data_IF_020799461568
#
_entry.id   IF_020799461568
#
_cell.length_a   1.000
_cell.length_b   1.000
_cell.length_c   1.000
_cell.angle_alpha   90.00
_cell.angle_beta   90.00
_cell.angle_gamma   90.00
#
_symmetry.space_group_name_H-M   'P 1'
#
loop_
_entity.id
_entity.type
_entity.pdbx_description
1 polymer ?
#
# COMPACT_ATOMS: atom_id res chain seq x y z
N UNK A 1 16.01 -21.53 -7.34
CA UNK A 1 17.10 -20.34 -7.58
C UNK A 1 18.31 -20.98 -7.26
N UNK A 2 19.47 -20.47 -7.68
CA UNK A 2 20.97 -21.24 -7.63
C UNK A 2 21.63 -19.89 -7.29
N UNK A 3 21.24 -18.86 -7.34
CA UNK A 3 22.30 -17.88 -6.21
C UNK A 3 21.16 -17.77 -5.33
N UNK A 4 22.63 -17.38 -4.22
CA UNK A 4 22.28 -17.28 -2.82
C UNK A 4 22.08 -15.77 -2.45
N UNK A 5 22.83 -15.41 -3.12
CA UNK A 5 22.79 -13.79 -3.15
C UNK A 5 22.27 -12.81 -4.30
N UNK A 6 21.58 -11.48 -4.59
CA UNK A 6 20.94 -10.74 -4.85
C UNK A 6 22.37 -10.35 -5.51
N UNK A 7 22.94 -9.67 -5.30
CA UNK A 7 23.98 -9.21 -6.26
C UNK A 7 24.80 -10.08 -7.22
N UNK A 8 24.95 -11.64 -6.82
CA UNK A 8 25.25 -12.26 -7.62
C UNK A 8 24.59 -12.80 -8.70
N UNK A 9 23.18 -12.79 -8.48
CA UNK A 9 22.19 -12.73 -9.57
C UNK A 9 22.51 -11.57 -10.11
N UNK A 10 22.31 -10.44 -9.97
CA UNK A 10 22.13 -9.12 -10.90
C UNK A 10 23.10 -9.27 -11.50
N UNK A 11 24.54 -9.63 -11.17
CA UNK A 11 26.01 -9.21 -11.91
C UNK A 11 25.37 -10.56 -13.18
N UNK A 12 24.74 -11.54 -12.97
CA UNK A 12 24.75 -12.37 -13.87
C UNK A 12 23.88 -12.31 -14.77
N UNK A 13 22.46 -11.64 -14.45
CA UNK A 13 21.48 -11.25 -15.48
C UNK A 13 21.98 -10.05 -16.13
N UNK A 14 23.15 -9.29 -15.80
CA UNK A 14 23.27 -8.06 -16.47
C UNK A 14 24.41 -8.92 -17.81
N UNK A 15 24.81 -9.85 -17.49
CA UNK A 15 26.36 -10.55 -18.33
C UNK A 15 25.40 -11.08 -19.61
N UNK A 16 24.27 -11.33 -19.41
CA UNK A 16 23.43 -12.23 -20.11
C UNK A 16 22.99 -10.88 -20.95
N UNK A 17 23.25 -10.88 -22.68
CA UNK A 17 23.36 -9.72 -23.27
C UNK A 17 21.36 -9.82 -23.67
N UNK A 18 20.60 -8.91 -22.57
CA UNK A 18 19.15 -8.84 -23.33
C UNK A 18 19.15 -8.28 -24.43
N UNK A 19 18.44 -8.59 -25.50
CA UNK A 19 18.30 -7.96 -26.68
C UNK A 19 17.26 -6.74 -26.57
N UNK A 20 17.78 -5.45 -27.04
CA UNK A 20 17.10 -4.31 -26.81
C UNK A 20 15.35 -4.52 -27.01
N UNK A 21 14.36 -4.36 -25.80
CA UNK A 21 12.83 -4.51 -25.94
C UNK A 21 13.09 -5.37 -24.81
N UNK A 22 13.49 -6.74 -24.25
CA UNK A 22 13.46 -7.60 -23.29
C UNK A 22 13.72 -7.30 -21.70
N UNK A 23 13.82 -5.93 -22.34
CA UNK A 23 14.01 -5.21 -20.69
C UNK A 23 12.84 -5.11 -19.89
N UNK A 24 11.83 -4.87 -20.44
CA UNK A 24 10.32 -5.26 -19.59
C UNK A 24 9.56 -6.77 -19.27
N UNK A 25 9.99 -8.06 -20.30
CA UNK A 25 9.77 -9.17 -19.37
C UNK A 25 11.10 -9.64 -18.72
N UNK A 26 11.84 -8.65 -18.33
CA UNK A 26 12.79 -9.14 -17.09
C UNK A 26 12.15 -8.40 -16.27
N UNK A 27 11.78 -7.29 -16.17
CA UNK A 27 10.66 -6.63 -15.05
C UNK A 27 9.40 -7.77 -14.65
N UNK A 28 8.86 -8.04 -15.28
CA UNK A 28 7.55 -9.05 -15.48
C UNK A 28 8.44 -10.12 -14.61
N UNK A 29 9.08 -10.21 -15.14
CA UNK A 29 9.39 -12.02 -14.61
C UNK A 29 10.06 -11.70 -13.33
N UNK A 30 10.70 -10.67 -13.06
CA UNK A 30 11.04 -10.84 -11.42
C UNK A 30 9.76 -10.71 -10.57
N UNK A 31 8.70 -9.99 -10.67
CA UNK A 31 7.65 -9.51 -10.23
C UNK A 31 6.48 -11.02 -10.00
N UNK A 32 6.93 -11.71 -11.17
CA UNK A 32 6.35 -12.62 -11.30
C UNK A 32 6.97 -13.25 -10.22
N UNK A 33 8.16 -14.00 -10.07
CA UNK A 33 8.91 -14.96 -9.47
C UNK A 33 8.53 -14.04 -7.75
N UNK A 34 8.84 -12.80 -7.48
CA UNK A 34 8.09 -12.47 -6.30
C UNK A 34 6.52 -12.90 -5.82
N UNK A 35 5.47 -12.67 -6.84
CA UNK A 35 4.63 -12.91 -6.78
C UNK A 35 4.21 -14.63 -6.16
N UNK A 36 4.74 -15.30 -6.44
CA UNK A 36 4.74 -17.12 -7.06
C UNK A 36 5.66 -17.37 -5.54
N UNK A 37 6.05 -16.83 -4.82
CA UNK A 37 6.70 -16.99 -3.22
C UNK A 37 5.88 -16.73 -2.17
N UNK A 38 5.61 -17.78 -1.16
CA UNK A 38 5.09 -18.14 0.15
C UNK A 38 4.87 -16.37 0.89
N UNK A 39 5.95 -15.99 0.86
CA UNK A 39 6.23 -15.16 2.26
C UNK A 39 7.38 -14.21 0.81
N UNK A 40 6.96 -12.62 0.89
CA UNK A 40 8.47 -11.90 0.14
C UNK A 40 9.17 -12.04 0.85
N UNK A 41 10.30 -12.19 -0.06
CA UNK A 41 11.99 -12.46 0.19
C UNK A 41 12.87 -10.66 -0.49
N UNK A 42 13.09 -10.07 0.56
CA UNK A 42 13.66 -8.71 0.36
C UNK A 42 14.78 -8.95 -0.80
N UNK A 43 15.65 -10.30 -1.28
CA UNK A 43 15.98 -10.66 -2.36
C UNK A 43 15.25 -9.72 -3.32
N UNK A 44 13.88 -9.85 -4.14
CA UNK A 44 13.33 -9.37 -4.91
C UNK A 44 13.54 -7.73 -5.38
N UNK A 45 13.12 -7.19 -4.21
CA UNK A 45 13.12 -6.06 -3.81
C UNK A 45 14.88 -5.59 -3.94
N UNK A 46 15.52 -5.89 -3.82
CA UNK A 46 17.02 -5.20 -3.59
C UNK A 46 17.36 -5.32 -4.98
N UNK A 47 16.82 -6.55 -5.63
CA UNK A 47 17.39 -6.53 -7.24
C UNK A 47 16.70 -5.73 -8.15
N UNK A 48 15.49 -5.66 -7.42
CA UNK A 48 14.80 -4.72 -8.66
C UNK A 48 15.44 -3.27 -8.59
N UNK A 49 15.71 -2.78 -7.09
CA UNK A 49 16.07 -1.48 -6.73
C UNK A 49 17.77 -1.31 -8.12
N UNK A 50 18.73 -2.72 -7.84
CA UNK A 50 19.83 -2.57 -8.84
C UNK A 50 19.66 -2.40 -10.05
N UNK A 51 18.53 -2.64 -10.23
CA UNK A 51 18.64 -2.78 -12.20
C UNK A 51 17.81 -1.00 -12.22
N UNK A 52 16.65 -0.59 -11.49
CA UNK A 52 16.73 1.28 -11.34
C UNK A 52 17.58 1.71 -11.70
N UNK A 53 18.58 1.19 -10.32
CA UNK A 53 19.59 2.38 -10.42
C UNK A 53 20.85 2.10 -11.50
N UNK A 54 21.03 1.07 -12.41
CA UNK A 54 21.87 0.67 -13.18
C UNK A 54 21.44 1.56 -14.94
N UNK A 55 20.39 1.12 -15.18
CA UNK A 55 19.16 1.77 -16.93
C UNK A 55 18.46 2.04 -15.92
N UNK A 56 17.71 3.87 -16.58
CA UNK A 56 16.77 3.97 -16.25
C UNK A 56 15.57 3.47 -17.15
N UNK A 57 15.70 3.10 -18.31
CA UNK A 57 14.97 2.06 -18.95
C UNK A 57 14.30 1.19 -17.96
N UNK A 58 14.64 -0.04 -16.77
CA UNK A 58 14.01 -0.69 -16.36
C UNK A 58 13.19 0.35 -14.89
N UNK A 59 13.84 1.45 -14.54
CA UNK A 59 12.59 2.28 -13.73
C UNK A 59 11.62 2.74 -14.48
N UNK A 60 11.77 3.32 -15.45
CA UNK A 60 10.05 3.10 -16.46
C UNK A 60 9.60 1.94 -16.81
N UNK A 61 10.10 0.63 -16.72
CA UNK A 61 9.28 -0.28 -17.02
C UNK A 61 8.05 -0.87 -15.71
N UNK A 62 9.13 -0.33 -14.76
CA UNK A 62 9.01 -1.10 -13.45
C UNK A 62 7.71 -0.06 -12.68
N UNK A 63 7.87 1.40 -13.75
CA UNK A 63 6.63 2.02 -13.10
C UNK A 63 5.34 1.53 -13.79
N UNK A 64 5.35 1.01 -15.53
CA UNK A 64 4.73 0.68 -16.05
C UNK A 64 3.51 -0.69 -15.59
N UNK A 65 4.65 -1.24 -14.57
CA UNK A 65 4.91 -2.80 -14.00
C UNK A 65 3.67 -2.13 -12.84
N UNK A 66 3.99 -1.66 -12.15
CA UNK A 66 3.17 -0.76 -11.07
C UNK A 66 1.41 -0.45 -10.97
N UNK A 67 1.32 0.37 -12.65
CA UNK A 67 0.23 0.37 -13.14
C UNK A 67 -0.49 -0.18 -13.82
N UNK A 68 0.25 -1.94 -14.02
CA UNK A 68 -0.58 -2.94 -14.79
C UNK A 68 -0.47 -3.60 -13.81
N UNK A 69 0.05 -4.06 -12.56
CA UNK A 69 -0.37 -4.68 -11.23
C UNK A 69 -1.67 -4.21 -10.60
N UNK A 70 -1.35 -3.13 -9.92
CA UNK A 70 -2.45 -2.25 -9.52
C UNK A 70 -3.94 -1.66 -10.71
N UNK A 71 -3.82 -2.04 -11.78
CA UNK A 71 -5.31 -2.70 -12.80
C UNK A 71 -5.76 -3.61 -12.13
N UNK A 72 -4.68 -4.73 -11.50
CA UNK A 72 -5.69 -6.16 -12.07
C UNK A 72 -5.43 -6.66 -10.83
N UNK A 73 -5.44 -6.12 -9.39
CA UNK A 73 -5.44 -5.89 -8.10
C UNK A 73 -6.27 -6.42 -7.14
N UNK A 74 -7.63 -6.54 -7.63
CA UNK A 74 -8.54 -7.35 -7.35
C UNK A 74 -8.52 -9.20 -8.08
N UNK A 75 -8.10 -9.18 -8.92
CA UNK A 75 -7.80 -10.23 -9.37
C UNK A 75 -6.66 -11.41 -8.15
N UNK A 76 -5.80 -10.49 -7.61
CA UNK A 76 -4.59 -10.88 -6.51
C UNK A 76 -5.19 -11.71 -5.45
N UNK A 77 -4.57 -12.81 -5.15
CA UNK A 77 -4.85 -13.59 -3.79
C UNK A 77 -4.25 -12.40 -2.46
N UNK A 78 -4.85 -12.26 -1.53
CA UNK A 78 -4.30 -11.67 -0.16
C UNK A 78 -2.73 -12.09 0.26
N UNK A 79 -2.01 -13.10 -0.16
CA UNK A 79 -0.33 -13.14 -0.09
C UNK A 79 0.23 -12.59 -0.90
N UNK A 80 0.12 -12.66 -2.74
CA UNK A 80 0.33 -11.21 -3.54
C UNK A 80 0.39 -10.07 -3.11
N UNK A 81 -0.91 -9.80 -2.95
CA UNK A 81 -1.09 -8.30 -2.69
C UNK A 81 0.19 -7.91 -1.69
N UNK A 82 0.70 -8.85 -0.73
CA UNK A 82 1.54 -8.38 0.18
C UNK A 82 2.87 -8.20 -0.19
N UNK A 83 3.20 -9.42 -0.81
CA UNK A 83 4.27 -9.71 -2.00
C UNK A 83 4.75 -8.40 -3.23
N UNK A 84 3.68 -8.14 -3.67
CA UNK A 84 4.09 -7.23 -4.72
C UNK A 84 4.02 -5.84 -4.32
N UNK A 85 3.05 -5.61 -3.01
CA UNK A 85 3.58 -4.12 -2.33
C UNK A 85 4.47 -3.65 -1.21
N UNK A 86 5.48 -5.15 -1.15
CA UNK A 86 6.83 -4.90 -0.13
C UNK A 86 8.08 -4.98 -1.50
N UNK A 87 7.73 -5.63 -2.40
CA UNK A 87 8.24 -4.66 -3.45
C UNK A 87 8.47 -3.86 -4.14
N UNK A 88 7.48 -3.18 -4.14
CA UNK A 88 7.15 -1.44 -4.52
C UNK A 88 7.51 -0.57 -3.60
N UNK A 89 7.39 -0.88 -2.26
CA UNK A 89 7.71 0.10 -1.02
C UNK A 89 9.24 -0.43 -1.22
N UNK A 90 10.22 -0.73 -1.07
CA UNK A 90 11.54 -1.12 -1.64
C UNK A 90 11.57 -0.13 -2.31
N UNK A 91 11.49 -0.12 -3.31
CA UNK A 91 11.71 0.74 -4.76
C UNK A 91 11.46 2.04 -4.51
N UNK A 92 10.34 1.95 -3.66
CA UNK A 92 10.16 3.69 -3.43
C UNK A 92 10.76 4.12 -2.49
N UNK A 93 10.97 3.35 -1.38
CA UNK A 93 11.81 4.22 -0.30
C UNK A 93 13.46 3.90 -0.67
N UNK A 94 14.12 3.52 -1.49
CA UNK A 94 14.88 4.15 -1.80
C UNK A 94 15.27 4.82 -3.36
N UNK A 95 13.91 5.76 -3.30
CA UNK A 95 13.89 6.67 -4.78
C UNK A 95 14.29 5.83 -5.88
N UNK A 96 14.44 4.14 -5.93
CA UNK A 96 14.59 3.88 -7.33
C UNK A 96 13.66 3.90 -8.76
N UNK A 97 12.11 4.02 -7.96
CA UNK A 97 11.19 4.31 -7.76
C UNK A 97 10.43 5.54 -8.02
N UNK A 98 10.41 6.52 -8.69
CA UNK A 98 9.68 7.63 -8.67
C UNK A 98 7.98 8.15 -7.36
N UNK A 99 8.02 8.64 -6.95
CA UNK A 99 6.52 8.50 -6.13
C UNK A 99 5.37 8.87 -6.85
N UNK A 100 5.23 9.62 -8.17
CA UNK A 100 4.50 9.82 -8.45
C UNK A 100 2.99 8.80 -9.17
N UNK A 101 4.00 7.42 -9.19
CA UNK A 101 2.73 6.22 -8.84
C UNK A 101 2.12 5.96 -7.99
N UNK A 102 1.89 7.09 -7.13
CA UNK A 102 0.73 7.40 -6.24
C UNK A 102 -0.52 8.07 -6.74
N UNK A 103 -0.44 8.91 -7.98
CA UNK A 103 -1.34 9.70 -8.58
C UNK A 103 -2.06 8.26 -8.87
N UNK A 104 -2.02 7.17 -9.21
CA UNK A 104 -2.36 5.59 -9.87
C UNK A 104 -3.75 5.38 -8.33
N UNK A 105 -2.91 5.29 -7.28
CA UNK A 105 -4.23 5.09 -6.41
C UNK A 105 -5.01 6.17 -5.72
N UNK A 106 -6.20 5.94 -5.50
CA UNK A 106 -7.56 6.48 -5.24
C UNK A 106 -8.16 5.99 -4.22
N UNK A 107 -8.07 6.48 -2.73
CA UNK A 107 -8.03 6.17 -1.56
C UNK A 107 -9.94 6.73 -1.30
N UNK A 108 -10.57 6.60 -2.07
CA UNK A 108 -12.16 6.63 -1.74
C UNK A 108 -13.08 5.38 -1.29
N UNK A 109 -14.22 5.63 -0.73
CA UNK A 109 -14.67 4.40 -0.25
C UNK A 109 -15.73 3.92 -1.85
N UNK A 110 -15.92 4.63 -2.57
CA UNK A 110 -16.67 4.48 -3.83
C UNK A 110 -15.55 3.49 -5.06
N UNK A 111 -13.90 4.14 -5.19
CA UNK A 111 -12.95 3.57 -5.98
C UNK A 111 -11.92 2.70 -5.43
N UNK A 112 -12.48 2.51 -3.59
CA UNK A 112 -11.41 1.11 -3.86
C UNK A 112 -11.82 -0.26 -3.19
N UNK A 113 -11.26 -1.38 -3.51
CA UNK A 113 -11.49 -2.60 -3.27
C UNK A 113 -11.02 -3.06 -1.79
N UNK A 114 -12.03 -4.62 -1.26
CA UNK A 114 -10.67 -4.88 -0.73
C UNK A 114 -9.55 -5.33 -0.86
N UNK A 115 -9.58 -5.52 -1.68
CA UNK A 115 -7.82 -6.14 -2.12
C UNK A 115 -7.33 -4.60 -2.54
N UNK A 116 -7.47 -3.97 -2.98
CA UNK A 116 -7.20 -2.21 -2.82
C UNK A 116 -6.72 -2.02 -1.58
N UNK A 117 -7.05 -1.78 -0.55
CA UNK A 117 -6.80 -1.77 0.93
C UNK A 117 -5.91 -2.13 1.39
N UNK A 118 -5.87 -3.95 1.29
CA UNK A 118 -5.15 -4.71 1.29
C UNK A 118 -4.05 -4.33 0.96
N UNK A 119 -3.29 -4.09 -0.40
CA UNK A 119 -2.33 -3.13 -1.24
C UNK A 119 -2.03 -2.30 -0.40
N UNK A 120 -2.66 -1.11 -0.09
CA UNK A 120 -2.19 0.05 0.26
C UNK A 120 -1.89 -0.53 1.97
N UNK A 121 -2.73 -1.37 2.30
CA UNK A 121 -1.71 -1.13 4.03
C UNK A 121 -0.71 -1.60 4.14
N UNK A 122 -0.25 -2.57 3.16
CA UNK A 122 1.07 -3.50 2.82
C UNK A 122 2.08 -2.50 2.98
N UNK A 123 1.78 -1.90 1.29
CA UNK A 123 2.76 -0.35 0.89
C UNK A 123 3.04 0.29 1.96
N UNK A 124 1.86 0.62 2.55
CA UNK A 124 2.44 1.62 3.42
C UNK A 124 2.86 1.36 4.71
N UNK A 125 2.66 0.36 5.45
CA UNK A 125 3.59 -0.30 6.28
C UNK A 125 4.93 -0.53 6.29
N UNK A 126 5.08 -1.10 5.01
CA UNK A 126 6.55 -1.04 4.33
C UNK A 126 6.96 -0.29 4.54
N UNK A 127 7.10 0.90 4.10
CA UNK A 127 7.39 2.22 3.96
C UNK A 127 7.89 2.67 5.42
N UNK A 128 6.79 2.56 5.83
CA UNK A 128 6.89 2.88 7.17
C UNK A 128 8.13 2.51 8.04
N UNK A 129 8.49 0.99 8.26
CA UNK A 129 9.39 0.27 8.22
C UNK A 129 10.75 0.48 7.56
N UNK A 130 10.70 1.01 7.10
CA UNK A 130 12.21 1.68 5.67
C UNK A 130 12.04 3.03 6.29
N UNK A 131 11.65 3.74 5.96
CA UNK A 131 11.42 5.07 6.17
C UNK A 131 11.41 5.81 7.54
N UNK A 132 11.09 5.16 8.21
CA UNK A 132 10.31 5.71 9.46
C UNK A 132 9.01 6.63 9.11
N UNK A 133 8.15 6.83 10.09
CA UNK A 133 7.02 7.51 10.04
C UNK A 133 7.07 8.86 9.63
N UNK A 134 8.49 9.66 10.60
CA UNK A 134 8.53 10.80 10.34
C UNK A 134 9.25 11.37 9.03
N UNK A 135 10.16 10.52 8.66
CA UNK A 135 10.26 10.93 7.12
C UNK A 135 9.22 10.86 6.00
N UNK A 136 8.67 9.63 6.04
CA UNK A 136 7.60 9.40 5.29
C UNK A 136 6.32 10.50 5.70
N UNK A 137 6.16 11.15 6.20
CA UNK A 137 5.37 12.42 6.65
C UNK A 137 5.85 13.34 5.82
N UNK A 138 7.31 13.38 6.08
CA UNK A 138 8.08 14.86 5.58
C UNK A 138 7.95 14.61 3.99
N UNK A 139 7.87 13.14 3.30
CA UNK A 139 7.62 12.89 2.25
C UNK A 139 6.43 13.42 1.33
N UNK A 140 5.26 12.56 2.60
CA UNK A 140 3.99 12.79 1.67
C UNK A 140 3.56 14.32 2.04
N UNK A 141 4.26 15.48 2.48
CA UNK A 141 3.81 16.69 2.44
C UNK A 141 4.90 17.61 1.72
N UNK A 142 5.34 16.99 0.66
CA UNK A 142 6.55 17.65 -0.33
C UNK A 142 5.29 18.07 -1.45
N UNK A 143 5.29 19.57 -1.02
CA UNK A 143 4.83 20.48 -2.33
C UNK A 143 4.93 19.95 -3.89
N UNK A 144 6.26 19.36 -3.86
CA UNK A 144 5.84 19.59 -5.27
C UNK A 144 5.00 18.53 -5.96
N UNK A 145 5.21 17.32 -5.16
CA UNK A 145 4.38 15.81 -4.74
C UNK A 145 2.94 15.64 -4.31
N UNK A 146 2.50 16.73 -4.34
CA UNK A 146 1.15 16.93 -3.60
C UNK A 146 -0.23 16.93 -4.62
N UNK A 147 0.20 17.15 -5.69
CA UNK A 147 -0.92 16.48 -6.74
C UNK A 147 -1.10 14.85 -6.90
N UNK A 148 0.25 14.36 -7.04
CA UNK A 148 0.80 12.95 -6.60
C UNK A 148 -0.31 12.02 -5.42
N UNK A 149 -0.22 13.07 -3.98
CA UNK A 149 -0.89 12.56 -3.32
C UNK A 149 -2.14 12.62 -2.71
N UNK A 150 -2.75 13.47 -3.82
CA UNK A 150 -4.29 14.16 -3.07
C UNK A 150 -5.33 12.87 -3.30
N UNK A 151 -5.11 11.99 -4.25
CA UNK A 151 -5.87 10.95 -4.44
C UNK A 151 -5.79 9.74 -3.13
N UNK A 152 -4.52 10.11 -2.17
CA UNK A 152 -4.68 9.41 -1.31
C UNK A 152 -4.79 9.81 -0.08
N UNK A 153 -4.41 11.18 -0.04
CA UNK A 153 -4.90 12.06 1.17
C UNK A 153 -5.77 12.91 0.80
N UNK A 154 -7.35 12.77 0.56
CA UNK A 154 -7.92 13.66 -0.41
C UNK A 154 -8.73 15.17 0.93
N UNK A 155 -8.52 16.04 0.38
CA UNK A 155 -9.15 17.35 1.08
C UNK A 155 -10.46 17.82 0.33
N UNK A 156 -11.39 17.16 -0.62
CA UNK A 156 -11.93 17.51 -1.65
C UNK A 156 -13.24 17.08 -0.80
N UNK A 157 -13.78 16.16 -0.35
CA UNK A 157 -14.53 15.84 0.26
C UNK A 157 -14.60 15.24 2.14
N UNK A 158 -15.57 15.71 3.11
CA UNK A 158 -15.37 15.55 4.25
C UNK A 158 -15.39 13.83 4.17
N UNK A 159 -16.60 13.42 3.76
CA UNK A 159 -16.58 12.02 3.36
C UNK A 159 -15.26 10.81 3.06
N UNK A 160 -14.36 11.82 2.36
CA UNK A 160 -13.15 11.03 1.96
C UNK A 160 -12.08 11.30 2.50
N UNK A 161 -12.51 12.16 3.13
CA UNK A 161 -11.24 13.23 4.29
C UNK A 161 -11.34 11.60 5.54
N UNK A 162 -12.70 11.85 6.20
CA UNK A 162 -12.84 10.92 7.63
C UNK A 162 -12.36 9.32 7.07
N UNK A 163 -12.60 8.74 5.52
CA UNK A 163 -12.05 7.41 5.08
C UNK A 163 -10.93 7.43 5.55
N UNK A 164 -10.03 8.73 4.31
CA UNK A 164 -8.78 8.03 4.60
C UNK A 164 -7.96 8.09 5.91
N UNK A 165 -8.18 9.35 6.98
CA UNK A 165 -7.89 9.01 8.69
C UNK A 165 -8.39 7.45 9.06
N UNK A 166 -9.59 7.46 8.62
CA UNK A 166 -9.73 6.04 9.75
C UNK A 166 -8.86 4.66 8.72
N UNK A 167 -9.00 4.54 7.61
CA UNK A 167 -8.00 3.92 6.77
C UNK A 167 -7.02 3.72 7.42
N UNK A 168 -6.03 4.70 7.61
CA UNK A 168 -4.75 5.26 7.84
C UNK A 168 -4.38 4.61 9.44
N UNK A 169 -5.50 5.34 10.51
CA UNK A 169 -5.62 4.88 11.70
C UNK A 169 -5.11 3.27 11.49
N UNK A 170 -6.64 2.77 11.20
CA UNK A 170 -6.85 1.60 11.29
C UNK A 170 -5.22 0.47 11.10
N UNK A 171 -4.73 0.69 10.28
CA UNK A 171 -3.38 0.21 9.72
C UNK A 171 -1.93 0.57 10.48
N UNK A 172 -2.72 1.52 11.50
CA UNK A 172 -1.21 1.94 12.45
C UNK A 172 -0.18 2.97 12.24
N UNK A 173 -0.73 3.76 11.35
CA UNK A 173 -0.01 4.98 10.37
C UNK A 173 -0.69 5.79 11.01
N UNK A 174 -1.94 6.25 11.97
CA UNK A 174 -2.21 7.73 12.27
C UNK A 174 -1.65 8.76 12.31
N UNK A 175 -0.31 8.97 12.62
CA UNK A 175 0.41 9.76 12.25
C UNK A 175 0.74 10.31 11.02
N UNK A 176 0.71 9.69 10.17
CA UNK A 176 0.54 10.35 8.73
C UNK A 176 -0.64 11.43 8.34
N UNK A 177 -1.50 11.43 8.78
CA UNK A 177 -2.86 11.98 8.39
C UNK A 177 -2.93 13.28 10.06
N UNK A 178 -2.07 13.93 10.62
CA UNK A 178 -2.42 14.58 11.02
C UNK A 178 -2.58 16.25 10.53
N UNK A 179 -2.25 16.23 9.65
CA UNK A 179 -2.85 17.29 8.94
C UNK A 179 -3.62 17.53 8.22
N UNK A 180 -4.73 16.01 8.05
CA UNK A 180 -5.97 15.85 8.00
C UNK A 180 -6.79 15.99 9.02
N UNK A 181 -6.70 15.83 10.08
CA UNK A 181 -7.59 16.12 11.17
C UNK A 181 -7.43 17.28 11.28
N UNK A 182 -6.25 18.24 11.26
CA UNK A 182 -6.22 19.36 10.93
C UNK A 182 -7.34 20.41 10.26
N UNK A 183 -7.53 19.79 9.32
CA UNK A 183 -8.22 20.51 8.11
C UNK A 183 -9.48 20.22 8.48
N UNK A 184 -9.82 18.86 8.44
CA UNK A 184 -11.29 18.32 8.74
C UNK A 184 -12.09 19.24 9.98
N UNK A 185 -10.94 19.76 11.29
CA UNK A 185 -11.25 20.44 12.47
C UNK A 185 -11.81 21.62 11.97
N UNK A 186 -10.74 22.28 10.98
CA UNK A 186 -10.99 23.47 10.82
C UNK A 186 -12.49 23.84 9.79
N UNK A 187 -12.56 22.67 8.67
CA UNK A 187 -13.78 23.04 7.85
C UNK A 187 -15.10 23.01 8.68
N UNK A 188 -14.81 21.44 9.71
CA UNK A 188 -16.44 21.35 10.31
C UNK A 188 -16.90 22.63 11.11
N UNK A 189 -15.42 23.42 11.53
CA UNK A 189 -15.66 24.78 12.35
C UNK A 189 -16.27 26.06 11.62
N UNK A 190 -15.79 26.05 10.12
CA UNK A 190 -16.47 27.02 9.29
C UNK A 190 -17.94 26.59 8.61
N UNK A 191 -18.61 25.69 8.66
CA UNK A 191 -19.36 24.37 8.66
C UNK A 191 -20.48 24.84 9.37
N UNK A 192 -20.08 25.26 10.47
CA UNK A 192 -20.78 25.29 12.26
C UNK A 192 -21.15 27.00 12.32
N UNK A 193 -20.28 28.10 12.03
CA UNK A 193 -20.27 29.02 11.86
C UNK A 193 -21.44 29.39 10.26
N UNK A 194 -21.41 28.80 9.28
CA UNK A 194 -22.15 29.22 8.15
C UNK A 194 -23.64 28.43 8.86
N UNK A 195 -23.63 27.91 9.60
CA UNK A 195 -24.98 27.26 9.88
C UNK A 195 -25.40 28.27 11.04
N UNK A 196 -25.28 29.24 11.36
CA UNK A 196 -26.23 30.04 12.16
C UNK A 196 -26.81 31.30 11.58
N UNK A 197 -27.81 30.83 11.41
CA UNK A 197 -29.32 31.75 10.81
C UNK A 197 -29.38 32.60 11.99
N UNK A 198 -29.64 33.64 11.91
CA UNK A 198 -30.38 34.47 12.62
C UNK A 198 -31.86 34.05 13.08
N UNK A 199 -32.05 33.81 14.22
CA UNK A 199 -33.20 33.61 14.92
C UNK A 199 -33.42 32.41 16.66
N UNK A 200 -34.06 33.12 17.43
CA UNK A 200 -34.07 32.13 18.29
C UNK A 200 -35.84 31.71 18.52
N UNK A 201 -35.64 30.49 18.56
CA UNK A 201 -36.47 29.56 19.08
C UNK A 201 -35.63 28.00 19.34
N UNK A 202 -35.99 27.50 20.41
CA UNK A 202 -34.80 26.33 20.85
C UNK A 202 -35.70 25.06 20.11
N UNK A 203 -35.07 24.04 19.12
CA UNK A 203 -34.94 22.66 19.38
C UNK A 203 -33.65 22.02 19.51
N UNK A 204 -33.60 20.91 20.40
CA UNK A 204 -32.15 20.79 20.84
C UNK A 204 -32.30 19.25 19.78
N UNK A 205 -31.59 19.56 18.35
CA UNK A 205 -31.26 18.47 18.02
C UNK A 205 -30.01 17.84 18.17
N UNK A 206 -30.35 16.70 19.32
CA UNK A 206 -29.66 15.36 19.39
C UNK A 206 -28.63 15.28 17.85
N UNK A 207 -27.27 15.36 17.49
CA UNK A 207 -26.65 14.72 17.02
C UNK A 207 -25.92 13.40 17.51
N UNK A 208 -26.61 12.38 16.84
CA UNK A 208 -26.05 10.81 17.49
C UNK A 208 -24.55 10.91 17.51
N UNK A 209 -24.03 11.06 18.41
CA UNK A 209 -22.37 9.99 18.51
C UNK A 209 -22.95 8.71 18.58
N UNK A 210 -22.78 8.67 16.87
CA UNK A 210 -22.24 7.03 16.85
C UNK A 210 -21.21 6.83 17.13
N UNK A 211 -20.52 6.26 18.68
CA UNK A 211 -19.66 5.25 18.89
C UNK A 211 -20.39 3.93 18.26
N UNK A 212 -19.97 3.36 17.53
CA UNK A 212 -19.79 1.54 17.77
C UNK A 212 -18.55 1.58 17.24
N UNK A 213 -17.70 0.30 17.20
CA UNK A 213 -16.66 -0.23 16.89
C UNK A 213 -16.91 -1.55 15.98
N UNK A 214 -15.98 -1.19 14.86
CA UNK A 214 -15.48 -1.92 14.04
C UNK A 214 -14.16 -2.68 14.36
N UNK A 215 -13.78 -3.62 14.87
CA UNK A 215 -12.95 -4.27 15.33
C UNK A 215 -12.69 -5.72 14.60
N UNK A 216 -11.41 -5.42 13.27
CA UNK A 216 -11.29 -6.46 12.46
C UNK A 216 -10.50 -7.34 12.73
N UNK A 217 -10.97 -8.03 13.99
CA UNK A 217 -9.63 -9.29 14.21
C UNK A 217 -10.02 -10.82 13.28
N UNK A 218 -8.93 -10.21 12.08
CA UNK A 218 -8.78 -11.95 11.03
C UNK A 218 -7.96 -12.71 12.60
N UNK A 219 -8.49 -13.88 13.23
CA UNK A 219 -7.82 -14.33 13.50
C UNK A 219 -7.89 -15.82 12.43
N UNK A 220 -6.20 -15.96 12.07
CA UNK A 220 -6.04 -17.51 11.83
C UNK A 220 -5.86 -18.39 12.48
N UNK A 221 -6.65 -18.98 13.14
CA UNK A 221 -6.25 -20.64 13.75
C UNK A 221 -6.21 -21.44 12.53
N UNK A 222 -4.84 -21.88 12.69
CA UNK A 222 -4.12 -23.19 11.92
C UNK A 222 -5.14 -24.05 12.89
N UNK A 223 -5.50 -25.43 12.80
CA UNK A 223 -6.03 -26.56 12.85
C UNK A 223 -5.43 -27.73 11.95
N UNK A 224 -3.88 -27.93 12.95
CA UNK A 224 -3.24 -29.45 12.85
C UNK A 224 -4.12 -30.56 13.50
N UNK A 225 -4.70 -30.90 12.62
CA UNK A 225 -5.37 -32.32 12.43
C UNK A 225 -4.67 -33.70 12.31
N UNK A 226 -3.77 -34.12 13.77
CA UNK A 226 -3.15 -35.61 14.29
C UNK A 226 -4.39 -36.41 14.28
N UNK A 227 -4.49 -37.43 13.20
CA UNK A 227 -5.20 -38.55 13.08
C UNK A 227 -4.82 -39.77 13.40
N UNK A 228 -4.91 -39.91 14.89
CA UNK A 228 -4.70 -41.25 15.39
C UNK A 228 -5.85 -42.01 15.38
N UNK A 229 -6.38 -42.41 14.53
CA UNK A 229 -7.22 -43.98 14.49
C UNK A 229 -7.08 -45.15 14.28
N UNK A 230 -6.21 -46.28 15.25
CA UNK A 230 -7.04 -47.85 15.18
C UNK A 230 -6.40 -48.39 14.04
N UNK A 231 -4.97 -49.09 14.53
CA UNK A 231 -5.05 -50.56 13.56
C UNK A 231 -5.29 -51.48 14.41
N UNK A 232 -6.92 -52.20 14.50
CA UNK A 232 -6.51 -53.36 15.46
C UNK A 232 -6.37 -54.59 14.04
N UNK A 233 -5.39 -55.07 14.46
CA UNK A 233 -4.98 -56.53 14.23
C UNK A 233 -4.67 -57.32 15.27
N UNK A 234 -5.80 -58.60 15.82
CA UNK A 234 -5.35 -60.13 16.46
C UNK A 234 -6.25 -60.47 16.41
N UNK A 235 -6.31 -62.08 15.70
CA UNK A 235 -7.10 -63.19 15.56
C UNK A 235 -8.10 -63.17 14.49
#
# INVERSE_FOLDING_TARGET
>A
MSSVDFEEAGNKLLKIKIEPGHDMELCIMLLECCNQERTYLRYYGHLGQRFCMINKVYRENFDKCFVQQYSMIHRLETHKLRNVAKFFAQLLATDALPWHVFAYIRLTEEDTTSSSRIFIKFLFQELAEHLGIRLLNERLNDPTMQQSFESILPKDNPKNTRFAINFFTSIGLGGLTENLRAYLKNMSRLIMQEQKPVSKSGESYTFSSDSESDLYSSNSSVTESDDRRRKRRKS
#
